data_IF_589667048334
#
_entry.id   IF_589667048334
#
_cell.length_a   1.000
_cell.length_b   1.000
_cell.length_c   1.000
_cell.angle_alpha   90.00
_cell.angle_beta   90.00
_cell.angle_gamma   90.00
#
_symmetry.space_group_name_H-M   'P 1'
#
loop_
_entity.id
_entity.type
_entity.pdbx_description
1 polymer ?
#
# COMPACT_ATOMS: atom_id res chain seq x y z
N UNK A 1 -14.15 -10.60 19.82
CA UNK A 1 -14.06 -9.34 20.68
C UNK A 1 -14.83 -8.11 19.63
N UNK A 2 -15.28 -7.40 19.48
CA UNK A 2 -15.80 -6.29 19.25
C UNK A 2 -15.53 -4.93 19.97
N UNK A 3 -14.62 -4.10 18.87
CA UNK A 3 -15.38 -2.34 19.51
C UNK A 3 -15.17 -1.72 18.01
N UNK A 4 -15.86 -0.47 17.98
CA UNK A 4 -15.95 -0.01 16.87
C UNK A 4 -15.52 1.77 17.23
N UNK A 5 -15.44 2.38 16.34
CA UNK A 5 -14.88 4.06 16.53
C UNK A 5 -14.13 4.48 17.23
N UNK A 6 -13.37 5.73 17.18
CA UNK A 6 -13.54 6.90 16.50
C UNK A 6 -12.54 7.59 15.88
N UNK A 7 -13.32 8.06 14.07
CA UNK A 7 -12.44 9.34 13.79
C UNK A 7 -11.89 10.50 14.49
N UNK A 8 -11.05 11.62 14.03
CA UNK A 8 -10.95 12.87 14.81
C UNK A 8 -9.50 13.08 15.37
N UNK A 9 -8.19 12.16 15.05
CA UNK A 9 -7.05 12.96 15.47
C UNK A 9 -5.71 13.12 15.10
N UNK A 10 -6.18 12.00 13.31
CA UNK A 10 -4.65 11.64 13.17
C UNK A 10 -4.05 13.01 12.61
N UNK A 11 -4.88 14.03 12.79
CA UNK A 11 -3.83 15.08 12.12
C UNK A 11 -2.85 16.08 12.86
N UNK A 12 -2.56 16.22 14.09
CA UNK A 12 -1.76 16.04 14.83
C UNK A 12 -0.75 15.61 15.34
N UNK A 13 -0.54 13.89 15.29
CA UNK A 13 0.68 13.51 15.56
C UNK A 13 2.26 13.55 14.71
N UNK A 14 1.91 14.45 13.38
CA UNK A 14 2.76 14.20 12.73
C UNK A 14 4.28 15.15 12.89
N UNK A 15 3.51 15.91 13.74
CA UNK A 15 4.54 17.00 14.05
C UNK A 15 5.95 16.84 15.43
N UNK A 16 5.59 16.09 16.29
CA UNK A 16 6.19 16.07 17.41
C UNK A 16 7.26 14.93 17.77
N UNK A 17 7.24 13.80 16.93
CA UNK A 17 8.12 12.67 18.04
C UNK A 17 9.13 12.69 16.84
N UNK A 18 10.44 13.13 18.15
CA UNK A 18 11.93 12.63 16.97
C UNK A 18 12.68 11.45 16.96
N UNK A 19 11.43 10.51 17.47
CA UNK A 19 12.08 9.14 17.95
C UNK A 19 10.64 8.35 17.36
N UNK A 20 10.45 8.92 15.90
CA UNK A 20 9.10 7.87 15.41
C UNK A 20 10.27 7.10 14.55
N UNK A 21 10.35 5.98 15.14
CA UNK A 21 10.77 4.72 14.51
C UNK A 21 9.64 3.90 13.86
N UNK A 22 9.21 3.95 13.03
CA UNK A 22 8.06 3.41 12.23
C UNK A 22 8.83 2.20 11.44
N UNK A 23 8.68 1.08 11.44
CA UNK A 23 8.64 0.13 10.85
C UNK A 23 8.44 -0.04 9.12
N UNK A 24 8.50 1.12 8.80
CA UNK A 24 8.20 1.71 7.50
C UNK A 24 9.32 1.22 6.21
N UNK A 25 9.11 -0.33 6.46
CA UNK A 25 9.74 -1.26 5.51
C UNK A 25 9.36 -0.35 4.21
N UNK A 26 9.72 0.55 3.36
CA UNK A 26 9.61 1.09 2.03
C UNK A 26 8.75 0.05 1.33
N UNK A 27 8.17 0.67 0.72
CA UNK A 27 7.22 0.47 0.00
C UNK A 27 7.57 -0.89 -1.46
N UNK A 28 8.58 -0.18 -1.77
CA UNK A 28 9.40 -1.28 -2.50
C UNK A 28 9.44 -2.97 -1.92
N UNK A 29 9.65 -2.85 -0.74
CA UNK A 29 9.63 -4.28 0.32
C UNK A 29 7.81 -5.10 0.01
N UNK A 30 7.86 -3.99 0.50
CA UNK A 30 6.18 -4.69 0.76
C UNK A 30 5.20 -4.81 -0.83
N UNK A 31 5.32 -3.79 -1.76
CA UNK A 31 4.50 -4.09 -3.09
C UNK A 31 5.64 -5.77 -3.46
N UNK A 32 6.87 -6.00 -3.40
CA UNK A 32 7.67 -6.92 -3.85
C UNK A 32 7.22 -8.27 -3.34
N UNK A 33 6.83 -8.23 -1.74
CA UNK A 33 5.93 -9.62 -1.89
C UNK A 33 4.96 -9.74 -1.82
N UNK A 34 4.02 -8.44 -1.81
CA UNK A 34 2.46 -8.74 -2.73
C UNK A 34 2.58 -9.09 -4.23
N UNK A 35 3.79 -8.54 -4.73
CA UNK A 35 4.22 -9.67 -6.37
C UNK A 35 4.44 -10.59 -6.27
N UNK A 36 5.17 -10.87 -5.63
CA UNK A 36 5.43 -12.64 -5.08
C UNK A 36 4.46 -13.18 -4.85
N UNK A 37 3.47 -12.45 -4.21
CA UNK A 37 2.15 -13.74 -3.69
C UNK A 37 1.39 -14.03 -4.81
N UNK A 38 1.43 -12.56 -5.74
CA UNK A 38 0.79 -12.98 -7.19
C UNK A 38 1.01 -13.59 -8.24
N UNK A 39 2.25 -13.90 -8.28
CA UNK A 39 3.13 -14.69 -9.13
C UNK A 39 2.97 -16.09 -8.62
N UNK A 40 3.09 -16.22 -7.40
CA UNK A 40 3.01 -17.26 -6.72
C UNK A 40 1.88 -18.34 -7.00
N UNK A 41 0.47 -17.83 -7.40
CA UNK A 41 -0.67 -17.66 -7.56
C UNK A 41 -0.92 -17.79 -8.91
N UNK A 42 0.13 -17.44 -9.24
CA UNK A 42 0.10 -17.63 -11.26
C UNK A 42 -1.10 -16.59 -11.58
N UNK A 43 -1.38 -15.75 -11.13
CA UNK A 43 -2.81 -14.91 -10.83
C UNK A 43 -1.45 -13.48 -12.02
N UNK A 44 -2.66 -13.07 -12.87
CA UNK A 44 -1.84 -11.79 -14.02
C UNK A 44 -2.68 -10.69 -13.98
N UNK A 45 -3.74 -10.47 -13.05
CA UNK A 45 -4.18 -9.22 -13.16
C UNK A 45 -4.88 -9.07 -11.93
N UNK A 46 -4.56 -7.75 -10.84
CA UNK A 46 -5.03 -7.41 -9.95
C UNK A 46 -5.76 -5.99 -9.47
N UNK A 47 -6.83 -6.28 -8.58
CA UNK A 47 -7.26 -4.43 -7.83
C UNK A 47 -6.50 -4.18 -7.08
N UNK A 48 -6.46 -3.03 -7.31
CA UNK A 48 -6.03 -1.86 -6.20
C UNK A 48 -6.46 -1.44 -5.51
N UNK A 49 -6.58 -1.04 -4.22
CA UNK A 49 -7.48 -0.37 -3.46
C UNK A 49 -6.76 0.56 -2.47
N UNK A 50 -6.69 1.88 -2.22
CA UNK A 50 -5.13 2.61 -2.28
C UNK A 50 -6.17 3.71 -1.39
N UNK A 51 -5.41 4.69 -0.25
CA UNK A 51 -5.66 5.79 -0.19
C UNK A 51 -5.00 6.68 -0.12
N UNK A 52 -6.12 7.37 -1.33
CA UNK A 52 -5.43 8.61 -2.21
C UNK A 52 -5.03 9.79 -1.41
N UNK A 53 -4.13 9.53 -0.59
CA UNK A 53 -2.96 10.36 -0.54
C UNK A 53 -1.20 10.08 -1.28
N UNK A 54 -0.47 10.82 -0.70
CA UNK A 54 0.97 10.62 -1.73
C UNK A 54 1.32 9.72 -1.73
N UNK A 55 1.61 8.95 -0.03
CA UNK A 55 1.74 7.50 -0.04
C UNK A 55 0.81 6.15 -0.78
N UNK A 56 0.14 6.16 -0.79
CA UNK A 56 -1.26 5.18 -1.68
C UNK A 56 -0.51 5.35 -2.53
N UNK A 57 -0.46 6.58 -3.05
CA UNK A 57 -0.18 6.71 -4.73
C UNK A 57 1.15 6.47 -5.33
N UNK A 58 2.29 6.58 -3.93
CA UNK A 58 3.39 6.17 -4.36
C UNK A 58 3.58 4.73 -4.42
N UNK A 59 2.89 3.91 -3.59
CA UNK A 59 2.79 2.85 -3.23
C UNK A 59 2.20 2.04 -4.78
N UNK A 60 1.24 2.47 -4.91
CA UNK A 60 0.46 2.11 -6.31
C UNK A 60 1.77 1.90 -7.63
N UNK A 61 2.21 3.06 -7.12
CA UNK A 61 3.16 3.28 -8.81
C UNK A 61 4.43 2.10 -8.43
N UNK A 62 4.90 1.96 -7.19
CA UNK A 62 5.77 1.03 -7.00
C UNK A 62 5.16 -0.46 -7.41
N UNK A 63 3.97 -0.66 -6.70
CA UNK A 63 3.00 -2.16 -6.84
C UNK A 63 3.46 -2.27 -8.78
N UNK A 64 2.59 -1.76 -9.59
CA UNK A 64 2.40 -1.72 -10.97
C UNK A 64 4.11 -1.94 -11.33
N UNK A 65 5.37 -1.24 -10.69
CA UNK A 65 6.22 -2.09 -11.86
C UNK A 65 6.49 -3.42 -11.26
N UNK A 66 7.01 -3.62 -9.86
CA UNK A 66 7.26 -4.82 -9.55
C UNK A 66 6.11 -5.93 -9.97
N UNK A 67 4.94 -5.31 -10.13
CA UNK A 67 4.06 -6.63 -10.80
C UNK A 67 4.01 -6.64 -12.74
N UNK A 68 4.84 -5.87 -13.39
CA UNK A 68 5.09 -5.74 -15.00
C UNK A 68 6.71 -6.66 -14.92
N UNK A 69 7.64 -6.82 -13.82
CA UNK A 69 8.69 -7.40 -13.78
C UNK A 69 8.26 -8.99 -13.26
N UNK A 70 7.19 -9.77 -12.79
CA UNK A 70 6.57 -10.75 -12.68
C UNK A 70 5.60 -11.05 -14.05
N UNK A 71 4.97 -10.32 -14.94
CA UNK A 71 4.24 -10.55 -15.96
C UNK A 71 2.80 -10.15 -15.74
N UNK A 72 2.67 -9.63 -14.37
CA UNK A 72 1.52 -9.47 -13.94
C UNK A 72 0.61 -7.74 -13.87
N UNK A 73 -0.44 -7.68 -14.09
CA UNK A 73 -0.37 -5.95 -14.23
C UNK A 73 -1.51 -5.75 -13.43
N UNK A 74 -1.90 -4.78 -13.14
CA UNK A 74 -2.97 -3.71 -12.12
C UNK A 74 -4.43 -3.59 -13.40
N UNK A 75 -5.52 -4.08 -12.78
CA UNK A 75 -6.34 -4.32 -13.60
C UNK A 75 -7.49 -2.85 -13.57
N UNK A 76 -7.57 -2.39 -12.29
CA UNK A 76 -8.47 -1.63 -11.71
C UNK A 76 -7.72 -0.91 -10.30
N UNK A 77 -8.11 0.87 -10.69
CA UNK A 77 -7.41 1.23 -9.78
C UNK A 77 -8.20 2.28 -9.00
N UNK A 78 -8.58 1.74 -7.32
CA UNK A 78 -9.63 2.89 -6.85
C UNK A 78 -8.63 3.43 -5.51
N UNK A 79 -9.06 4.51 -5.57
CA UNK A 79 -8.82 5.93 -4.24
C UNK A 79 -9.51 5.99 -3.35
N UNK A 80 -9.41 6.22 -1.93
CA UNK A 80 -10.82 6.46 -1.06
C UNK A 80 -10.04 7.39 0.01
N UNK A 81 -10.55 8.49 0.13
CA UNK A 81 -10.46 9.53 0.95
C UNK A 81 -11.02 9.28 2.68
#
# INVERSE_FOLDING_TARGET
MILWKENYYYNLVRLDFPYFLRTTQNDYFQMNAIADFVSYFRWREVVAIFVDDEYGRNGISVLGDVLAKKRAKISYKAGYN
#
